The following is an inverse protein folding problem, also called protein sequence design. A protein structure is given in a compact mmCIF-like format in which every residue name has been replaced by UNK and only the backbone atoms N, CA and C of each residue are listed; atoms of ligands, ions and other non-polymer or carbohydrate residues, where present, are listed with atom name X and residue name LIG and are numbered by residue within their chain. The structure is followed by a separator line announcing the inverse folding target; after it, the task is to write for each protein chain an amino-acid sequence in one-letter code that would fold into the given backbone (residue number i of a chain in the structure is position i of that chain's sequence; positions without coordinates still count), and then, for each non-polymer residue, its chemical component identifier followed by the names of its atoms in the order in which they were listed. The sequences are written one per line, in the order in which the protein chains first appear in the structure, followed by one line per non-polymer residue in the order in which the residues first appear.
data_IF_384306648099
#
_entry.id   IF_384306648099
#
_cell.length_a   1.000
_cell.length_b   1.000
_cell.length_c   1.000
_cell.angle_alpha   90.00
_cell.angle_beta   90.00
_cell.angle_gamma   90.00
#
_symmetry.space_group_name_H-M   'P 1'
#
loop_
_entity.id
_entity.type
_entity.pdbx_description
1 polymer ?
#
# COMPACT_ATOMS: atom_id res chain seq x y z
N UNK A 1 8.02 -4.53 13.93
CA UNK A 1 6.47 -4.06 13.53
C UNK A 1 6.87 -2.56 12.49
N UNK A 2 6.55 -2.30 11.56
CA UNK A 2 6.46 -1.03 11.16
C UNK A 2 5.60 0.03 11.63
N UNK A 3 6.53 1.04 12.23
CA UNK A 3 5.82 2.79 12.38
C UNK A 3 4.97 3.08 11.83
N UNK A 4 3.93 4.02 12.46
CA UNK A 4 2.58 4.73 12.02
C UNK A 4 3.57 5.69 11.28
N UNK A 5 2.85 6.40 10.14
CA UNK A 5 3.01 7.64 9.71
C UNK A 5 2.28 8.73 10.71
N UNK A 6 2.90 10.05 11.03
CA UNK A 6 2.53 11.20 11.47
C UNK A 6 1.02 11.16 11.20
N UNK A 7 0.09 12.01 12.24
CA UNK A 7 -1.56 11.72 11.57
C UNK A 7 -1.60 12.72 10.63
N UNK A 8 -2.83 12.67 9.99
CA UNK A 8 -2.69 14.05 8.92
C UNK A 8 -4.72 14.09 8.79
N UNK A 9 -5.02 15.52 9.61
CA UNK A 9 -6.10 15.90 9.70
C UNK A 9 -6.35 17.01 8.52
N UNK A 10 -8.04 16.58 8.41
CA UNK A 10 -8.78 17.98 7.47
C UNK A 10 -8.83 18.97 8.52
N UNK A 11 -9.64 19.73 8.12
CA UNK A 11 -10.24 21.34 8.30
C UNK A 11 -11.62 20.62 9.48
N UNK A 12 -12.20 19.67 8.95
CA UNK A 12 -13.26 19.01 9.53
C UNK A 12 -12.67 18.27 10.47
N UNK A 13 -11.88 18.09 11.38
CA UNK A 13 -11.58 16.87 12.31
C UNK A 13 -11.22 15.54 11.79
N UNK A 14 -11.78 15.10 10.32
CA UNK A 14 -11.16 13.51 9.88
C UNK A 14 -9.64 14.02 10.09
N UNK A 15 -9.27 12.61 10.88
CA UNK A 15 -7.47 12.91 10.86
C UNK A 15 -7.26 11.16 10.78
N UNK A 16 -6.50 10.71 9.72
CA UNK A 16 -5.75 9.60 9.37
C UNK A 16 -4.07 9.16 9.73
N UNK A 17 -4.09 8.18 10.04
CA UNK A 17 -2.72 7.97 9.76
C UNK A 17 -1.92 6.33 9.19
N UNK A 18 -1.14 6.17 8.33
CA UNK A 18 -1.33 4.94 7.87
C UNK A 18 0.10 4.38 8.17
N UNK A 19 0.26 2.72 7.97
CA UNK A 19 1.31 1.89 8.04
C UNK A 19 1.70 0.88 6.96
N UNK A 20 2.47 0.80 6.38
CA UNK A 20 2.80 -0.57 5.56
C UNK A 20 2.64 -1.89 6.35
N UNK A 21 2.35 -2.49 5.89
CA UNK A 21 2.83 -4.18 6.78
C UNK A 21 3.40 -5.09 5.30
N UNK A 22 4.41 -5.58 5.57
CA UNK A 22 5.08 -6.52 4.37
C UNK A 22 4.85 -7.65 5.38
N UNK A 23 4.40 -8.36 4.67
CA UNK A 23 4.26 -10.45 5.05
C UNK A 23 4.98 -10.94 3.74
N UNK A 24 5.62 -12.89 4.10
CA UNK A 24 5.33 -13.20 3.71
C UNK A 24 4.71 -14.88 3.83
N UNK A 25 4.05 -15.40 2.92
CA UNK A 25 3.17 -16.37 3.59
C UNK A 25 2.82 -16.81 1.87
N UNK A 26 1.79 -17.78 1.62
CA UNK A 26 0.82 -18.28 0.98
C UNK A 26 -0.21 -17.65 0.83
N UNK A 27 -0.63 -17.63 -0.57
CA UNK A 27 -1.75 -16.66 -0.77
C UNK A 27 -3.10 -17.75 -0.53
N UNK A 28 -3.64 -18.12 0.28
CA UNK A 28 -5.20 -18.68 0.20
C UNK A 28 -5.69 -18.78 -1.06
N UNK A 29 -5.96 -20.20 -1.66
CA UNK A 29 -6.47 -20.47 -3.05
C UNK A 29 -5.68 -21.46 -3.71
N UNK A 30 -4.27 -20.50 -3.65
CA UNK A 30 -3.07 -20.90 -4.36
C UNK A 30 -2.69 -22.38 -4.24
N UNK A 31 -2.46 -23.21 -5.35
CA UNK A 31 -2.17 -24.77 -5.14
C UNK A 31 -0.40 -24.53 -5.09
N UNK A 32 0.55 -23.57 -5.08
CA UNK A 32 1.85 -23.40 -5.26
C UNK A 32 2.65 -23.68 -4.01
N UNK A 33 3.49 -23.69 -3.71
CA UNK A 33 4.56 -24.20 -2.74
C UNK A 33 5.50 -22.49 -2.45
N UNK A 34 5.14 -22.39 -3.57
CA UNK A 34 6.11 -20.25 -3.50
C UNK A 34 5.36 -19.62 -2.94
N UNK A 35 6.36 -19.07 -1.99
CA UNK A 35 6.08 -17.78 -1.11
C UNK A 35 5.82 -16.75 -1.79
N UNK A 36 4.48 -15.81 -1.39
CA UNK A 36 4.61 -14.77 -2.01
C UNK A 36 4.79 -13.72 -1.10
N UNK A 37 5.43 -12.18 -0.87
CA UNK A 37 5.17 -10.97 -0.72
C UNK A 37 3.67 -10.32 -0.69
N UNK A 38 3.67 -10.24 0.27
CA UNK A 38 2.18 -9.47 0.66
C UNK A 38 2.62 -8.04 1.05
N UNK A 39 2.13 -6.79 0.24
CA UNK A 39 2.59 -5.69 0.79
C UNK A 39 0.41 -4.87 1.05
N UNK A 40 0.30 -5.01 2.04
CA UNK A 40 -0.54 -4.22 2.65
C UNK A 40 -0.51 -2.70 3.23
N UNK A 41 -1.68 -1.96 3.49
CA UNK A 41 -1.52 -0.32 4.04
C UNK A 41 -2.67 -1.01 5.00
N UNK A 42 -2.19 -0.46 6.26
CA UNK A 42 -2.93 -0.21 7.50
C UNK A 42 -3.38 1.38 7.39
N UNK A 43 -4.61 1.84 7.58
CA UNK A 43 -5.13 2.64 7.50
C UNK A 43 -6.19 2.71 9.09
N UNK A 44 -5.84 3.62 9.90
CA UNK A 44 -6.46 4.18 11.06
C UNK A 44 -7.15 5.42 10.98
N UNK A 45 -8.24 5.47 11.89
CA UNK A 45 -8.85 6.82 11.82
C UNK A 45 -8.79 7.07 12.97
N UNK A 46 -8.28 7.98 13.30
CA UNK A 46 -8.18 8.79 14.60
C UNK A 46 -8.93 10.22 14.74
N UNK A 47 -9.65 10.65 14.02
CA UNK A 47 -11.01 11.42 14.40
C UNK A 47 -12.36 10.91 14.37
N UNK A 48 -12.73 11.73 15.07
CA UNK A 48 -13.91 11.06 16.18
C UNK A 48 -15.63 11.12 15.35
N UNK A 49 -14.99 11.10 14.31
CA UNK A 49 -16.01 10.83 13.00
C UNK A 49 -15.71 9.52 11.91
N UNK A 50 -17.14 8.45 11.79
CA UNK A 50 -16.59 8.17 10.09
C UNK A 50 -16.30 8.41 9.33
N UNK A 51 -15.13 8.51 8.83
CA UNK A 51 -14.36 8.58 7.52
C UNK A 51 -14.31 7.88 6.34
N UNK A 52 -14.74 8.60 5.54
CA UNK A 52 -14.39 7.61 4.01
C UNK A 52 -13.27 8.10 3.18
N UNK A 53 -13.05 7.12 2.99
CA UNK A 53 -11.43 7.06 1.98
C UNK A 53 -11.61 6.25 0.68
N UNK A 54 -11.02 6.72 -0.34
CA UNK A 54 -10.72 6.57 -1.95
C UNK A 54 -9.64 5.59 -1.27
N UNK A 55 -9.54 4.62 -1.45
CA UNK A 55 -8.51 3.33 -1.70
C UNK A 55 -7.67 3.13 -2.82
N UNK A 56 -6.98 3.79 -3.46
CA UNK A 56 -6.13 3.62 -4.60
C UNK A 56 -5.28 2.63 -4.78
N UNK A 57 -4.89 1.58 -4.58
CA UNK A 57 -4.06 0.60 -4.40
C UNK A 57 -2.27 1.02 -5.60
N UNK A 58 -2.98 1.67 -6.61
CA UNK A 58 -1.83 1.85 -7.82
C UNK A 58 -2.04 3.12 -8.77
N UNK A 59 -1.07 3.82 -8.49
CA UNK A 59 -0.47 5.07 -8.98
C UNK A 59 -0.54 5.29 -10.15
N UNK A 60 -1.54 6.30 -10.69
CA UNK A 60 -1.47 6.25 -12.00
C UNK A 60 -2.45 5.80 -13.19
N UNK A 61 -3.41 4.61 -12.29
CA UNK A 61 -4.14 3.99 -12.97
C UNK A 61 -5.49 4.66 -13.53
N UNK A 62 -5.36 5.98 -12.94
CA UNK A 62 -6.10 6.97 -13.64
C UNK A 62 -5.45 8.16 -14.75
N UNK A 63 -5.69 7.50 -15.97
CA UNK A 63 -5.31 8.22 -16.72
C UNK A 63 -5.46 9.89 -17.10
N UNK A 64 -6.02 10.92 -16.14
CA UNK A 64 -6.54 11.95 -15.94
C UNK A 64 -4.43 12.67 -15.37
N UNK A 65 -4.18 13.48 -16.09
CA UNK A 65 -2.63 14.14 -16.07
C UNK A 65 -2.86 14.56 -14.63
N UNK A 66 -4.15 15.03 -13.38
CA UNK A 66 -4.15 16.10 -12.70
C UNK A 66 -4.76 14.91 -10.89
N UNK A 67 -4.65 13.80 -11.61
CA UNK A 67 -4.78 12.02 -10.38
C UNK A 67 -3.33 12.27 -10.06
N UNK A 68 -3.56 12.52 -8.75
CA UNK A 68 -2.07 12.48 -8.58
C UNK A 68 -2.15 10.76 -7.18
N UNK A 69 -3.65 10.43 -7.35
CA UNK A 69 -3.67 9.76 -5.98
C UNK A 69 -3.28 8.35 -6.27
N UNK A 70 -3.27 7.60 -5.32
CA UNK A 70 -2.77 5.78 -5.20
C UNK A 70 -1.28 6.37 -4.28
N UNK A 71 -0.65 4.68 -4.33
CA UNK A 71 0.06 4.28 -3.25
C UNK A 71 1.23 4.42 -4.36
N UNK A 72 2.31 5.07 -4.11
CA UNK A 72 3.86 5.20 -4.83
C UNK A 72 4.48 4.39 -3.53
N UNK A 73 5.72 3.45 -3.99
CA UNK A 73 6.55 2.73 -2.95
C UNK A 73 8.03 2.64 -3.39
N UNK A 74 8.62 3.11 -2.66
CA UNK A 74 10.07 3.25 -2.36
C UNK A 74 10.89 1.92 -1.82
N UNK A 75 12.32 1.35 -2.48
CA UNK A 75 12.74 0.47 -1.83
C UNK A 75 14.07 1.06 -1.62
N UNK A 76 14.95 1.41 -0.77
CA UNK A 76 16.34 1.92 0.02
C UNK A 76 16.94 0.54 0.50
N UNK A 77 18.31 0.79 0.79
CA UNK A 77 19.44 -0.21 1.42
C UNK A 77 19.12 0.37 2.54
N UNK A 78 20.10 -0.19 3.37
CA UNK A 78 20.85 0.49 4.88
C UNK A 78 21.10 1.94 5.09
N UNK A 79 21.63 2.30 3.41
CA UNK A 79 22.48 3.80 3.78
C UNK A 79 21.21 4.36 3.25
N UNK A 80 20.47 4.51 2.85
CA UNK A 80 18.98 4.96 2.41
C UNK A 80 18.77 4.84 0.83
N UNK A 81 20.29 4.82 0.19
CA UNK A 81 19.82 4.64 -1.23
C UNK A 81 18.99 4.04 -2.15
N UNK A 82 17.98 4.83 -2.96
CA UNK A 82 16.97 3.35 -3.61
C UNK A 82 17.47 2.41 -4.29
N UNK A 83 17.20 1.67 -4.37
CA UNK A 83 17.07 -0.01 -5.20
C UNK A 83 16.55 0.34 -6.65
N UNK A 84 16.90 0.26 -7.51
CA UNK A 84 16.84 0.12 -8.70
C UNK A 84 15.83 -0.86 -9.32
N UNK A 85 14.52 -0.81 -9.40
CA UNK A 85 13.28 -1.52 -10.03
C UNK A 85 14.03 -2.64 -10.98
N UNK A 86 13.51 -3.80 -10.77
CA UNK A 86 14.19 -4.63 -11.78
C UNK A 86 12.63 -5.34 -12.90
N UNK A 87 13.52 -5.46 -13.99
CA UNK A 87 12.20 -5.60 -15.46
C UNK A 87 11.46 -6.86 -14.86
N UNK A 88 9.90 -6.56 -15.34
CA UNK A 88 9.08 -8.03 -14.85
C UNK A 88 8.13 -7.92 -15.65
N UNK A 89 7.61 -8.83 -16.50
CA UNK A 89 6.71 -9.07 -16.74
C UNK A 89 5.83 -9.89 -16.30
N UNK A 90 4.45 -8.95 -15.98
CA UNK A 90 3.42 -9.51 -14.47
C UNK A 90 1.97 -9.69 -15.27
N UNK A 91 0.91 -11.04 -15.72
CA UNK A 91 -0.35 -11.15 -16.01
C UNK A 91 -0.93 -11.53 -14.71
N UNK A 92 -1.36 -10.71 -13.59
CA UNK A 92 -2.35 -11.22 -12.48
C UNK A 92 -3.12 -10.21 -12.34
N UNK A 93 -4.30 -10.07 -11.49
CA UNK A 93 -5.14 -9.47 -10.83
C UNK A 93 -4.19 -8.59 -9.97
N UNK A 94 -4.82 -7.31 -10.23
CA UNK A 94 -4.64 -6.09 -8.85
C UNK A 94 -5.87 -5.66 -8.06
N UNK A 95 -5.70 -5.19 -6.70
CA UNK A 95 -6.84 -4.79 -5.99
C UNK A 95 -7.58 -3.54 -6.56
N UNK A 96 -9.02 -3.82 -7.13
CA UNK A 96 -9.19 -3.08 -7.44
C UNK A 96 -9.96 -1.71 -6.77
N UNK A 97 -9.65 -0.37 -7.25
CA UNK A 97 -9.89 0.80 -6.27
C UNK A 97 -11.35 0.79 -5.32
N UNK A 98 -11.51 1.39 -4.48
CA UNK A 98 -12.56 1.22 -3.44
C UNK A 98 -12.73 2.36 -2.85
N UNK A 99 -13.70 2.62 -2.20
CA UNK A 99 -14.30 3.56 -1.70
C UNK A 99 -14.39 2.37 -0.04
N UNK A 100 -13.84 3.20 1.24
CA UNK A 100 -13.76 2.34 2.37
C UNK A 100 -14.50 3.38 3.21
N UNK A 101 -15.24 2.65 4.61
CA UNK A 101 -15.66 3.93 5.62
C UNK A 101 -15.21 3.25 6.57
N UNK A 102 -13.98 3.69 7.35
CA UNK A 102 -13.23 3.78 8.82
C UNK A 102 -14.34 4.49 9.93
N UNK A 103 -14.82 3.80 10.84
CA UNK A 103 -15.42 4.35 11.97
C UNK A 103 -14.43 4.90 13.14
N UNK A 104 -15.13 5.59 13.79
CA UNK A 104 -13.77 6.27 14.95
C UNK A 104 -13.15 5.22 15.51
N UNK A 105 -11.94 5.10 15.78
CA UNK A 105 -10.59 4.47 16.41
C UNK A 105 -10.67 2.57 15.97
N UNK A 106 -10.87 2.95 14.41
CA UNK A 106 -10.99 1.96 13.50
C UNK A 106 -9.79 1.74 13.08
N UNK A 107 -9.22 0.22 12.49
CA UNK A 107 -7.99 0.07 11.89
C UNK A 107 -8.42 -1.01 10.79
N UNK A 108 -8.51 -0.01 9.84
CA UNK A 108 -8.84 -1.51 8.41
C UNK A 108 -7.00 -1.59 7.69
N UNK A 109 -7.29 -3.17 7.54
CA UNK A 109 -5.45 -3.34 6.25
C UNK A 109 -6.33 -3.74 4.88
N UNK A 110 -5.55 -3.36 4.07
CA UNK A 110 -6.14 -3.47 2.75
C UNK A 110 -4.76 -3.91 1.38
N UNK A 111 -5.09 -5.12 0.81
CA UNK A 111 -3.49 -5.78 0.18
C UNK A 111 -3.93 -3.99 -0.78
N UNK A 112 -1.86 -3.76 -1.46
CA UNK A 112 -1.63 -2.68 -2.04
C UNK A 112 -1.07 -3.72 -3.27
N UNK A 113 -0.73 -4.51 -3.56
CA UNK A 113 0.12 -5.29 -4.23
C UNK A 113 -0.51 -6.04 -5.07
N UNK A 114 -0.60 -6.32 -6.44
CA UNK A 114 -0.94 -7.57 -7.19
C UNK A 114 -0.67 -8.76 -6.62
N UNK A 115 -1.71 -10.06 -7.20
CA UNK A 115 -1.66 -11.21 -6.74
C UNK A 115 -1.34 -12.25 -7.27
N UNK A 116 -0.35 -13.59 -7.12
CA UNK A 116 0.08 -14.29 -8.17
C UNK A 116 1.80 -14.05 -8.21
N UNK A 117 1.97 -12.83 -7.83
CA UNK A 117 3.81 -12.50 -7.61
C UNK A 117 4.38 -13.62 -6.87
N UNK A 118 4.35 -14.20 -7.51
CA UNK A 118 5.90 -15.53 -6.55
C UNK A 118 7.22 -15.13 -6.49
N UNK A 119 7.95 -15.33 -5.51
CA UNK A 119 9.39 -15.23 -5.27
C UNK A 119 9.89 -16.48 -6.32
N UNK A 120 10.95 -16.35 -7.05
CA UNK A 120 11.55 -17.61 -7.87
C UNK A 120 12.08 -18.87 -6.87
N UNK A 121 11.95 -19.92 -7.66
CA UNK A 121 12.39 -21.18 -7.17
C UNK A 121 13.42 -21.05 -6.76
N UNK A 122 14.12 -20.68 -7.23
CA UNK A 122 15.86 -20.53 -7.22
C UNK A 122 16.14 -20.46 -5.51
N UNK A 123 15.08 -19.09 -5.28
CA UNK A 123 15.16 -18.37 -3.50
C UNK A 123 15.81 -17.08 -4.20
N UNK A 124 15.47 -16.36 -3.06
CA UNK A 124 15.07 -14.82 -3.29
C UNK A 124 14.02 -14.06 -2.45
N UNK A 125 14.13 -12.89 -2.38
CA UNK A 125 12.96 -12.47 -2.41
C UNK A 125 11.90 -11.12 -3.78
N UNK A 126 10.52 -11.35 -4.09
CA UNK A 126 10.65 -10.56 -4.92
C UNK A 126 9.60 -9.51 -4.15
N UNK A 127 9.79 -8.14 -4.30
CA UNK A 127 8.53 -7.41 -3.55
C UNK A 127 7.91 -6.77 -4.75
N UNK A 128 6.14 -6.75 -4.79
CA UNK A 128 5.69 -6.72 -5.62
C UNK A 128 4.83 -5.27 -4.95
N UNK A 129 4.49 -4.08 -5.63
CA UNK A 129 4.37 -2.64 -5.59
C UNK A 129 3.37 -2.10 -6.17
N UNK A 130 3.06 -1.38 -6.39
CA UNK A 130 1.97 -0.86 -7.44
C UNK A 130 2.78 -0.10 -8.61
N UNK A 131 2.40 -0.50 -9.64
CA UNK A 131 3.41 -0.19 -10.69
C UNK A 131 4.52 -0.27 -11.15
N UNK A 132 5.21 -1.20 -9.44
CA UNK A 132 6.97 -1.30 -9.40
C UNK A 132 7.55 -2.39 -8.65
N UNK A 133 8.14 -2.63 -9.11
CA UNK A 133 8.92 -4.55 -8.94
C UNK A 133 10.37 -4.86 -8.33
N UNK A 134 10.50 -5.18 -7.67
CA UNK A 134 12.07 -5.50 -6.92
C UNK A 134 12.22 -6.87 -6.93
N UNK A 135 13.31 -7.58 -7.16
CA UNK A 135 13.98 -8.44 -6.86
C UNK A 135 15.38 -8.52 -6.18
N UNK A 136 15.26 -9.48 -4.99
CA UNK A 136 16.21 -9.52 -3.88
C UNK A 136 16.74 -10.34 -4.07
N UNK A 137 18.05 -11.04 -4.37
CA UNK A 137 18.71 -12.14 -4.58
C UNK A 137 18.68 -12.99 -3.49
N UNK A 138 18.25 -14.21 -3.26
CA UNK A 138 19.05 -15.38 -2.26
C UNK A 138 20.25 -15.13 -1.69
N UNK A 139 20.10 -15.13 -0.66
CA UNK A 139 21.63 -15.17 -0.05
C UNK A 139 22.03 -13.57 0.26
N UNK A 140 21.24 -12.24 -0.17
CA UNK A 140 21.68 -10.91 0.03
C UNK A 140 21.56 -10.87 1.59
N UNK A 141 23.01 -10.23 2.18
CA UNK A 141 22.82 -9.49 3.11
C UNK A 141 22.18 -8.42 3.88
N UNK A 142 22.18 -7.87 2.49
CA UNK A 142 21.65 -5.92 2.96
C UNK A 142 20.28 -6.06 3.78
N UNK A 143 20.31 -5.03 4.40
CA UNK A 143 18.93 -4.18 4.82
C UNK A 143 18.19 -3.59 3.68
N UNK A 144 16.72 -4.25 3.42
CA UNK A 144 15.98 -3.52 2.45
C UNK A 144 14.74 -2.59 3.54
N UNK A 145 14.47 -1.53 3.46
CA UNK A 145 13.05 -0.80 4.07
C UNK A 145 12.41 -0.08 2.78
N UNK A 146 11.05 -0.44 2.89
CA UNK A 146 10.29 -0.21 1.92
C UNK A 146 9.43 0.81 2.55
N UNK A 147 9.73 2.29 1.94
CA UNK A 147 8.25 3.51 2.52
C UNK A 147 7.65 3.69 1.44
N UNK A 148 6.27 4.45 1.53
CA UNK A 148 5.31 5.03 0.07
C UNK A 148 4.87 6.34 0.93
N UNK A 149 4.24 6.84 0.01
CA UNK A 149 3.25 7.98 0.04
C UNK A 149 2.10 7.33 0.11
N UNK A 150 1.00 7.31 0.31
CA UNK A 150 -0.58 7.09 -0.32
C UNK A 150 -0.74 8.64 -0.55
N UNK A 151 -1.42 8.86 -1.36
CA UNK A 151 -2.32 10.33 -1.69
C UNK A 151 -3.81 9.60 -2.02
N UNK A 152 -4.80 10.34 -1.92
CA UNK A 152 -5.69 10.36 -1.78
C UNK A 152 -6.51 11.62 -2.00
N UNK A 153 -6.60 11.71 -3.90
CA UNK A 153 -7.70 13.12 -4.65
C UNK A 153 -8.48 12.38 -5.14
N UNK A 154 -10.00 12.11 -4.52
CA UNK A 154 -11.13 10.95 -5.04
C UNK A 154 -11.64 11.87 -6.26
N UNK A 155 -11.74 11.57 -7.66
CA UNK A 155 -12.18 12.28 -8.66
C UNK A 155 -13.67 12.81 -8.18
N UNK A 156 -14.23 14.07 -8.77
CA UNK A 156 -15.20 14.70 -8.74
C UNK A 156 -16.64 14.11 -9.07
N UNK A 157 -16.43 12.95 -10.06
CA UNK A 157 -17.49 11.90 -10.37
C UNK A 157 -17.81 10.53 -9.96
N UNK A 158 -16.77 10.34 -8.92
CA UNK A 158 -16.63 9.48 -8.36
C UNK A 158 -17.04 9.48 -6.57
N UNK A 159 -18.39 10.08 -6.89
CA UNK A 159 -19.03 9.93 -5.34
C UNK A 159 -18.99 8.99 -4.43
N UNK A 160 -18.47 8.80 -3.11
CA UNK A 160 -18.97 8.73 -2.21
C UNK A 160 -20.60 7.56 -2.34
N UNK A 161 -20.56 5.91 -2.73
CA UNK A 161 -21.38 5.17 -2.82
C UNK A 161 -23.01 5.53 -1.90
N UNK A 162 -22.13 6.16 -0.85
CA UNK A 162 -23.10 6.28 0.24
C UNK A 162 -23.46 7.52 0.66
N UNK A 163 -24.14 8.39 0.08
CA UNK A 163 -24.87 10.01 0.25
C UNK A 163 -25.51 9.99 1.46
N UNK A 164 -24.42 9.00 2.90
CA UNK A 164 -25.16 9.21 4.27
C UNK A 164 -24.87 10.68 4.43
N UNK A 165 -25.72 11.57 4.55
CA UNK A 165 -25.47 13.04 4.87
C UNK A 165 -24.31 13.91 5.57
N UNK A 166 -23.70 12.68 6.50
CA UNK A 166 -22.37 13.61 7.45
C UNK A 166 -21.45 12.47 7.40
N UNK A 167 -21.00 11.53 6.49
CA UNK A 167 -19.77 10.89 6.16
C UNK A 167 -18.68 12.27 6.04
N UNK A 168 -17.43 12.34 6.53
CA UNK A 168 -16.41 12.59 6.16
C UNK A 168 -15.78 11.92 5.22
N UNK A 169 -15.29 12.95 3.89
CA UNK A 169 -14.41 12.13 2.76
C UNK A 169 -13.29 13.08 2.98
N UNK A 170 -12.25 12.11 3.42
CA UNK A 170 -10.91 12.51 3.70
C UNK A 170 -9.93 12.37 2.14
N UNK A 171 -9.17 13.70 1.98
CA UNK A 171 -8.36 13.63 1.12
C UNK A 171 -7.03 14.55 1.46
N UNK A 172 -6.03 14.17 1.05
CA UNK A 172 -4.65 14.03 1.10
C UNK A 172 -3.48 13.39 1.20
N UNK A 173 -2.39 13.62 1.76
CA UNK A 173 -1.03 12.33 1.42
C UNK A 173 -0.92 12.32 2.66
N UNK A 174 -0.58 10.87 3.34
CA UNK A 174 0.23 10.35 4.06
C UNK A 174 1.14 9.81 3.74
N UNK A 175 2.92 10.34 4.61
CA UNK A 175 4.10 9.68 3.95
C UNK A 175 4.34 8.56 4.95
N UNK A 176 4.57 7.55 4.16
CA UNK A 176 4.65 6.12 5.34
C UNK A 176 5.65 6.01 5.62
N UNK A 177 5.98 5.64 6.74
CA UNK A 177 7.72 5.66 7.36
C UNK A 177 8.23 4.80 6.78
N UNK A 178 9.45 4.12 6.97
CA UNK A 178 10.27 3.12 6.46
C UNK A 178 9.94 2.02 6.99
N UNK A 179 9.85 0.87 6.23
CA UNK A 179 9.28 -0.65 6.89
C UNK A 179 10.62 -1.44 6.43
N UNK A 180 11.14 -2.30 7.49
CA UNK A 180 12.26 -3.31 7.06
C UNK A 180 11.58 -4.62 6.63
N UNK A 181 11.99 -5.11 5.44
CA UNK A 181 11.83 -6.23 4.78
C UNK A 181 12.71 -6.77 5.38
N UNK A 182 12.08 -8.00 5.67
CA UNK A 182 12.22 -9.80 5.99
C UNK A 182 12.59 -10.18 4.97
N UNK A 183 14.39 -10.54 4.76
CA UNK A 183 14.31 -11.49 3.27
C UNK A 183 14.32 -13.20 4.48
N UNK A 184 14.21 -13.49 5.16
CA UNK A 184 14.37 -15.12 5.79
C UNK A 184 12.80 -15.75 5.86
N UNK A 185 12.69 -16.70 5.69
CA UNK A 185 11.34 -17.22 5.81
C UNK A 185 11.20 -17.57 7.42
#
# INVERSE_FOLDING_TARGET
MSDWSEPVGTFYGATLRARLVVLRGHTPGDASDLLQTMVYVELQNLGLSPTEVYFDAEHGHDFRPEYKGGLDCELSDAHGKPVPQSPSAFSGGCPSTCWITLQYDSTVRLRANCYGIRGPKEGGLVIPAPGRYWFLKAGDTNNYFLSATFTTDPPTNRSPRLSITNMHVWSGTLTIPKTKIVMRP
#
